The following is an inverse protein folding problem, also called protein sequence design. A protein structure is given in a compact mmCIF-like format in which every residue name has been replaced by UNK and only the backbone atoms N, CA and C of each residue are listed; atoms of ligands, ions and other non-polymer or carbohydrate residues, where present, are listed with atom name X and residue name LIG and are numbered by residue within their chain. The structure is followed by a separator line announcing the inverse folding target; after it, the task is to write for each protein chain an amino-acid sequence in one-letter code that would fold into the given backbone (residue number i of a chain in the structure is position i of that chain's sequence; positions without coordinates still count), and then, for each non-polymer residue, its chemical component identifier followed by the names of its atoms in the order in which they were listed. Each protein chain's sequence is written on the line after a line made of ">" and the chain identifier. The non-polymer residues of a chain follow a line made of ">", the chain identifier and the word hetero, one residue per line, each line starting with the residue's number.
data_IF_522557943379
#
_entry.id   IF_522557943379
#
_cell.length_a   1.000
_cell.length_b   1.000
_cell.length_c   1.000
_cell.angle_alpha   90.00
_cell.angle_beta   90.00
_cell.angle_gamma   90.00
#
_symmetry.space_group_name_H-M   'P 1'
#
loop_
_entity.id
_entity.type
_entity.pdbx_description
1 polymer ?
#
# COMPACT_ATOMS: atom_id res chain seq x y z
N UNK A 1 29.41 0.05 12.84
CA UNK A 1 30.72 0.13 11.80
C UNK A 1 29.73 0.00 10.91
N UNK A 2 28.46 0.71 10.34
CA UNK A 2 27.76 0.59 8.94
C UNK A 2 27.87 2.00 8.73
N UNK A 3 27.94 3.06 9.59
CA UNK A 3 27.86 4.46 9.04
C UNK A 3 29.18 4.89 8.16
N UNK A 4 30.05 4.90 8.85
CA UNK A 4 31.22 5.05 8.04
C UNK A 4 31.69 4.04 6.43
N UNK A 5 30.90 3.06 6.46
CA UNK A 5 30.61 2.55 4.83
C UNK A 5 30.10 3.53 3.75
N UNK A 6 28.81 4.08 4.52
CA UNK A 6 28.21 4.96 3.87
C UNK A 6 28.83 6.45 3.22
N UNK A 7 29.21 6.95 3.98
CA UNK A 7 30.71 8.22 4.14
C UNK A 7 31.24 7.93 2.96
N UNK A 8 32.45 6.72 3.07
CA UNK A 8 32.89 6.65 2.02
C UNK A 8 32.74 6.47 0.78
N UNK A 9 31.41 5.66 0.42
CA UNK A 9 30.92 5.84 -1.24
C UNK A 9 30.35 6.99 -1.25
N UNK A 10 29.70 7.61 -0.37
CA UNK A 10 29.63 8.89 -1.30
C UNK A 10 31.02 9.75 -1.64
N UNK A 11 31.97 9.88 -1.08
CA UNK A 11 33.17 10.32 -1.64
C UNK A 11 34.09 10.04 -2.15
N UNK A 12 33.71 8.28 -3.21
CA UNK A 12 34.32 7.95 -3.67
C UNK A 12 33.21 8.18 -5.51
N UNK A 13 31.94 8.69 -4.73
CA UNK A 13 30.91 8.81 -6.18
C UNK A 13 31.30 10.52 -6.90
N UNK A 14 31.47 10.91 -5.70
CA UNK A 14 31.95 12.64 -5.77
C UNK A 14 33.43 12.91 -6.82
N UNK A 15 34.28 11.71 -6.25
CA UNK A 15 35.86 11.89 -6.95
C UNK A 15 35.78 11.19 -8.07
N UNK A 16 34.84 10.84 -8.79
CA UNK A 16 35.08 9.73 -10.24
C UNK A 16 34.29 10.88 -11.59
N UNK A 17 33.65 11.99 -11.33
CA UNK A 17 32.94 12.96 -12.04
C UNK A 17 31.86 12.60 -12.74
N UNK A 18 31.20 11.40 -12.05
CA UNK A 18 30.16 10.54 -12.84
C UNK A 18 28.39 11.32 -12.08
N UNK A 19 28.29 12.33 -12.92
CA UNK A 19 26.64 13.07 -12.79
C UNK A 19 26.09 12.60 -13.46
N UNK A 20 24.88 12.08 -13.23
CA UNK A 20 23.78 11.71 -13.68
C UNK A 20 23.44 10.46 -13.74
N UNK A 21 22.90 10.00 -13.13
CA UNK A 21 21.76 8.39 -13.48
C UNK A 21 22.22 7.46 -11.95
N UNK A 22 22.01 7.82 -10.53
CA UNK A 22 21.95 7.03 -9.63
C UNK A 22 20.32 7.47 -9.87
N UNK A 23 19.18 6.10 -10.27
CA UNK A 23 18.22 6.13 -9.88
C UNK A 23 17.48 6.29 -8.70
N UNK A 24 16.85 6.95 -8.39
CA UNK A 24 15.96 6.95 -7.08
C UNK A 24 15.47 5.80 -6.81
N UNK A 25 15.50 4.42 -6.73
CA UNK A 25 15.05 3.70 -5.81
C UNK A 25 14.59 4.06 -4.73
N UNK A 26 13.08 4.12 -4.95
CA UNK A 26 11.91 4.72 -4.30
C UNK A 26 12.24 3.57 -2.86
N UNK A 27 12.60 3.59 -2.28
CA UNK A 27 12.86 1.98 -1.26
C UNK A 27 11.22 1.43 -0.80
N UNK A 28 10.97 0.94 -1.42
CA UNK A 28 10.16 0.03 -1.07
C UNK A 28 9.88 0.05 0.00
N UNK A 29 8.39 0.20 0.89
CA UNK A 29 8.10 0.11 2.00
C UNK A 29 8.09 -1.70 2.43
N UNK A 30 8.18 -2.52 3.45
CA UNK A 30 8.06 -3.70 3.73
C UNK A 30 6.68 -4.23 3.27
N UNK A 31 5.72 -3.26 3.56
CA UNK A 31 4.17 -3.67 3.30
C UNK A 31 3.78 -3.62 2.16
N UNK A 32 4.31 -3.27 1.24
CA UNK A 32 3.88 -2.82 -0.11
C UNK A 32 5.08 -4.09 -0.51
N UNK A 33 6.33 -4.27 -0.10
CA UNK A 33 6.81 -5.77 -0.47
C UNK A 33 6.04 -7.12 -0.18
N UNK A 34 5.68 -7.08 0.84
CA UNK A 34 4.56 -8.46 1.50
C UNK A 34 3.30 -8.39 0.85
N UNK A 35 2.89 -7.35 0.27
CA UNK A 35 1.52 -7.53 -0.68
C UNK A 35 1.60 -7.54 -1.91
N UNK A 36 2.70 -7.44 -2.49
CA UNK A 36 3.14 -7.51 -3.85
C UNK A 36 3.71 -9.24 -3.77
N UNK A 37 4.54 -9.70 -3.15
CA UNK A 37 4.54 -11.20 -3.02
C UNK A 37 3.63 -12.06 -2.71
N UNK A 38 2.71 -11.40 -1.92
CA UNK A 38 1.52 -12.26 -1.28
C UNK A 38 0.88 -12.34 -3.03
N UNK A 39 0.22 -11.62 -3.82
CA UNK A 39 -0.28 -11.38 -5.11
C UNK A 39 0.66 -12.33 -5.64
N UNK A 40 1.72 -12.09 -6.02
CA UNK A 40 2.29 -13.04 -6.66
C UNK A 40 2.35 -14.83 -6.70
N UNK A 41 1.96 -15.06 -5.52
CA UNK A 41 2.13 -16.29 -4.81
C UNK A 41 1.01 -16.69 -4.75
N UNK A 42 -0.34 -16.03 -4.63
CA UNK A 42 -1.27 -16.24 -4.73
C UNK A 42 -2.22 -17.15 -6.07
N UNK A 43 -1.91 -15.97 -6.61
CA UNK A 43 -2.03 -15.91 -8.66
C UNK A 43 -1.27 -16.61 -9.30
N UNK A 44 0.18 -16.32 -9.09
CA UNK A 44 1.23 -17.30 -10.23
C UNK A 44 1.15 -16.51 -11.17
N UNK A 45 1.14 -14.81 -11.02
CA UNK A 45 1.21 -14.40 -12.06
C UNK A 45 2.60 -13.05 -12.15
N UNK A 46 2.83 -12.49 -13.18
CA UNK A 46 3.49 -11.63 -13.62
C UNK A 46 3.05 -10.35 -12.73
N UNK A 47 3.76 -9.37 -11.87
CA UNK A 47 2.58 -8.22 -11.42
C UNK A 47 3.80 -6.94 -12.12
N UNK A 48 3.10 -5.76 -12.54
CA UNK A 48 3.80 -4.26 -12.61
C UNK A 48 3.25 -3.79 -11.77
N UNK A 49 3.92 -2.94 -11.07
CA UNK A 49 3.51 -1.77 -10.12
C UNK A 49 4.14 -0.46 -10.11
N UNK A 50 2.83 0.41 -10.42
CA UNK A 50 3.19 1.48 -10.50
C UNK A 50 2.85 2.76 -9.14
N UNK A 51 3.54 3.13 -9.24
CA UNK A 51 2.80 4.10 -7.28
C UNK A 51 1.70 5.12 -8.45
N UNK A 52 1.13 5.57 -7.19
CA UNK A 52 -0.21 5.82 -7.16
C UNK A 52 0.35 7.71 -7.33
N UNK A 53 -0.30 8.91 -8.80
CA UNK A 53 0.07 10.23 -8.13
C UNK A 53 -0.45 10.82 -6.74
N UNK A 54 0.35 11.37 -6.04
CA UNK A 54 0.13 11.99 -4.82
C UNK A 54 -1.29 12.54 -4.72
N UNK A 55 -1.45 13.63 -5.73
CA UNK A 55 -2.45 14.34 -5.88
C UNK A 55 -4.30 13.28 -6.49
N UNK A 56 -4.06 12.15 -6.47
CA UNK A 56 -4.76 11.15 -6.66
C UNK A 56 -5.25 10.12 -5.42
N UNK A 57 -3.90 9.98 -5.01
CA UNK A 57 -4.20 9.48 -3.08
C UNK A 57 -4.94 10.63 -2.43
N UNK A 58 -5.04 11.80 -2.64
CA UNK A 58 -5.29 12.93 -1.64
C UNK A 58 -6.88 13.01 -2.05
N UNK A 59 -6.98 12.98 -3.69
CA UNK A 59 -8.55 12.99 -3.72
C UNK A 59 -9.18 11.85 -3.20
N UNK A 60 -8.52 10.34 -3.27
CA UNK A 60 -9.10 8.93 -2.79
C UNK A 60 -9.86 9.40 -0.85
N UNK A 61 -8.45 9.81 0.03
CA UNK A 61 -8.41 10.24 0.90
C UNK A 61 -9.53 11.40 1.41
N UNK A 62 -9.46 12.39 0.84
CA UNK A 62 -9.99 14.01 1.30
C UNK A 62 -11.68 13.01 1.29
N UNK A 63 -11.76 12.24 0.14
CA UNK A 63 -13.50 11.71 -0.47
C UNK A 63 -14.14 11.00 0.61
N UNK A 64 -13.26 9.98 1.65
CA UNK A 64 -13.55 8.86 2.06
C UNK A 64 -13.21 9.14 3.89
N UNK A 65 -12.17 9.98 4.29
CA UNK A 65 -11.93 10.16 5.42
C UNK A 65 -12.61 11.74 5.93
N UNK A 66 -12.59 11.53 7.32
CA UNK A 66 -13.44 12.75 7.83
C UNK A 66 -11.80 13.78 7.83
N UNK A 67 -11.95 14.81 7.39
CA UNK A 67 -11.06 16.13 7.31
C UNK A 67 -10.31 16.28 8.26
N UNK A 68 -11.17 16.12 9.59
CA UNK A 68 -9.96 16.15 10.59
C UNK A 68 -9.02 14.95 10.39
N UNK A 69 -9.27 13.77 10.36
CA UNK A 69 -8.42 12.72 10.41
C UNK A 69 -7.28 12.57 8.82
N UNK A 70 -7.96 13.30 8.08
CA UNK A 70 -7.05 13.59 7.03
C UNK A 70 -5.84 14.49 7.22
N UNK A 71 -6.11 15.73 7.90
CA UNK A 71 -4.84 16.73 8.77
C UNK A 71 -4.17 15.96 9.53
N UNK A 72 -3.84 14.92 10.32
CA UNK A 72 -3.50 14.29 11.07
C UNK A 72 -2.56 13.09 10.57
N UNK A 73 -2.95 13.02 9.10
CA UNK A 73 -1.90 12.19 8.16
C UNK A 73 -0.19 12.94 8.11
N UNK A 74 0.83 11.90 9.02
CA UNK A 74 1.72 12.66 8.78
C UNK A 74 2.84 11.90 7.12
N UNK A 75 2.11 10.71 6.71
CA UNK A 75 2.47 10.72 5.31
C UNK A 75 1.69 9.89 4.51
N UNK A 76 1.17 9.94 3.18
CA UNK A 76 0.42 8.88 2.46
C UNK A 76 0.73 8.48 1.16
N UNK A 77 0.85 7.36 1.16
CA UNK A 77 1.49 6.71 -0.44
C UNK A 77 0.48 5.24 -0.83
N UNK A 78 0.78 5.21 -2.07
CA UNK A 78 0.03 4.38 -2.52
C UNK A 78 0.89 3.70 -4.10
N UNK A 79 0.10 2.17 -4.36
CA UNK A 79 0.44 1.74 -5.25
C UNK A 79 -0.61 1.08 -6.13
N UNK A 80 -0.08 1.31 -7.87
CA UNK A 80 -1.53 0.53 -8.56
C UNK A 80 -0.80 -1.15 -9.15
N UNK A 81 -1.06 -2.10 -8.33
CA UNK A 81 -0.56 -3.52 -9.02
C UNK A 81 -1.65 -3.73 -10.32
N UNK A 82 -0.83 -3.81 -11.33
CA UNK A 82 -1.63 -4.99 -12.52
C UNK A 82 -0.90 -6.38 -13.09
N UNK A 83 -1.62 -7.30 -12.54
CA UNK A 83 -1.00 -8.79 -12.75
C UNK A 83 -1.25 -8.52 -14.74
N UNK A 84 0.17 -9.43 -14.95
CA UNK A 84 0.38 -9.78 -16.80
C UNK A 84 -0.01 -10.87 -16.47
N UNK A 85 -1.22 -11.53 -17.32
CA UNK A 85 -1.08 -13.17 -17.28
C UNK A 85 0.22 -13.35 -17.95
N UNK A 86 0.61 -14.55 -17.46
CA UNK A 86 1.50 -15.54 -17.94
C UNK A 86 1.39 -16.48 -19.14
N UNK A 87 -0.06 -16.94 -18.78
CA UNK A 87 -0.70 -17.48 -19.72
C UNK A 87 -2.61 -17.02 -19.52
N UNK A 88 -2.98 -17.09 -21.29
CA UNK A 88 -3.80 -16.35 -22.05
C UNK A 88 -5.10 -16.66 -20.89
N UNK A 89 -5.17 -17.82 -19.91
CA UNK A 89 -6.07 -18.44 -19.41
C UNK A 89 -6.63 -17.44 -18.22
N UNK A 90 -5.68 -16.43 -17.72
CA UNK A 90 -6.07 -15.83 -16.54
C UNK A 90 -6.71 -13.90 -16.59
N UNK A 91 -7.76 -13.87 -16.24
CA UNK A 91 -7.82 -12.41 -16.41
C UNK A 91 -7.04 -12.04 -15.70
N UNK A 92 -6.49 -10.62 -16.19
CA UNK A 92 -5.86 -9.74 -15.44
C UNK A 92 -6.68 -8.90 -14.79
N UNK A 93 -6.12 -9.08 -13.66
CA UNK A 93 -5.98 -8.32 -12.23
C UNK A 93 -5.63 -6.71 -11.68
N UNK A 94 -7.11 -5.40 -11.17
CA UNK A 94 -6.03 -4.55 -10.97
C UNK A 94 -6.17 -4.34 -9.52
N UNK A 95 -5.17 -4.37 -8.51
CA UNK A 95 -5.56 -3.52 -7.30
C UNK A 95 -4.87 -2.53 -7.06
N UNK A 96 -5.50 -1.67 -6.13
CA UNK A 96 -4.65 -0.70 -5.36
C UNK A 96 -4.51 -0.80 -3.60
N UNK A 97 -3.25 -0.72 -3.66
CA UNK A 97 -2.83 -0.17 -2.01
C UNK A 97 -2.08 0.71 -1.81
N UNK A 98 -3.41 1.70 -0.89
CA UNK A 98 -2.64 2.65 -0.22
C UNK A 98 -2.24 2.15 1.48
N UNK A 99 -1.08 3.31 1.88
CA UNK A 99 -0.66 3.34 2.82
C UNK A 99 -1.13 4.38 3.77
N UNK A 100 -2.03 4.53 4.55
CA UNK A 100 -1.94 5.88 5.65
C UNK A 100 -1.58 6.07 6.60
N UNK A 101 -0.04 6.70 7.34
CA UNK A 101 0.61 6.80 8.20
C UNK A 101 0.09 7.85 9.24
N UNK A 102 0.01 7.47 10.50
CA UNK A 102 -0.77 8.54 11.39
C UNK A 102 0.39 8.70 12.14
N UNK A 103 0.21 9.58 13.26
CA UNK A 103 1.20 9.82 14.16
C UNK A 103 1.69 8.65 15.21
N UNK A 104 0.45 8.23 16.01
CA UNK A 104 0.27 7.39 17.14
C UNK A 104 -0.29 6.38 16.58
N UNK A 105 -0.67 5.14 17.32
CA UNK A 105 -2.00 4.10 17.40
C UNK A 105 -2.86 4.54 17.64
N UNK A 106 -3.19 5.32 18.45
CA UNK A 106 -4.49 5.59 18.73
C UNK A 106 -5.39 6.40 17.57
N UNK A 107 -4.64 7.52 17.21
CA UNK A 107 -5.06 8.07 15.95
C UNK A 107 -5.65 7.25 15.04
N UNK A 108 -4.55 5.94 14.65
CA UNK A 108 -4.80 5.33 13.29
C UNK A 108 -6.04 4.19 14.29
N UNK A 109 -6.44 3.85 14.98
CA UNK A 109 -7.69 3.16 15.48
C UNK A 109 -8.74 4.12 15.17
N UNK A 110 -9.02 5.32 15.75
CA UNK A 110 -9.71 6.57 15.29
C UNK A 110 -10.00 6.52 13.89
N UNK A 111 -9.41 6.70 13.00
CA UNK A 111 -9.21 6.55 11.91
C UNK A 111 -9.84 5.52 11.05
N UNK A 112 -9.40 4.49 11.53
CA UNK A 112 -10.13 2.94 11.09
C UNK A 112 -11.81 2.65 11.54
N UNK A 113 -11.37 3.71 12.47
CA UNK A 113 -13.27 3.72 12.77
C UNK A 113 -14.36 4.54 12.53
N UNK A 114 -13.53 5.48 11.84
CA UNK A 114 -14.49 6.58 10.52
C UNK A 114 -14.28 5.94 9.28
N UNK A 115 -13.61 5.11 8.99
CA UNK A 115 -13.65 4.23 7.82
C UNK A 115 -14.35 3.12 7.62
N UNK A 116 -14.64 2.24 8.69
CA UNK A 116 -15.16 1.36 9.20
C UNK A 116 -16.75 1.05 9.52
N UNK A 117 -17.22 1.78 8.51
CA UNK A 117 -18.64 1.90 8.42
C UNK A 117 -19.31 1.15 7.03
N UNK A 118 -18.75 0.81 6.26
CA UNK A 118 -19.28 0.27 4.46
C UNK A 118 -17.84 -0.06 3.81
N UNK A 119 -18.21 -1.52 3.60
CA UNK A 119 -16.95 -1.85 2.62
C UNK A 119 -16.66 -1.31 1.10
N UNK A 120 -16.76 0.15 1.00
CA UNK A 120 -17.57 0.84 -0.45
C UNK A 120 -16.93 1.96 0.12
N UNK A 121 -16.19 2.79 -0.89
CA UNK A 121 -15.82 3.86 -1.02
C UNK A 121 -17.58 5.20 -1.12
N UNK A 122 -17.29 5.77 -0.13
CA UNK A 122 -18.63 6.34 -0.52
C UNK A 122 -19.38 7.32 -0.94
N UNK A 123 -17.79 7.85 -1.65
CA UNK A 123 -18.03 9.18 -2.62
C UNK A 123 -17.60 8.43 -3.94
N UNK A 124 -17.69 7.55 -4.46
CA UNK A 124 -17.36 7.16 -5.70
C UNK A 124 -19.02 6.70 -6.90
N UNK A 125 -18.32 6.96 -8.02
CA UNK A 125 -19.58 7.12 -9.26
C UNK A 125 -20.09 5.16 -9.37
N UNK A 126 -19.06 4.36 -9.06
CA UNK A 126 -19.03 2.92 -8.99
C UNK A 126 -18.92 2.40 -7.69
N UNK A 127 -19.35 1.30 -7.25
CA UNK A 127 -19.16 0.72 -5.94
C UNK A 127 -17.33 0.44 -6.45
N UNK A 128 -16.68 0.96 -5.37
CA UNK A 128 -15.49 0.12 -4.98
C UNK A 128 -15.16 -0.52 -3.85
N UNK A 129 -15.24 -1.66 -4.32
CA UNK A 129 -14.85 -2.08 -2.47
C UNK A 129 -13.33 -2.48 -2.23
N UNK A 130 -13.29 -1.94 -0.74
CA UNK A 130 -12.26 -2.04 0.01
C UNK A 130 -12.04 -2.91 1.02
N UNK A 131 -10.72 -3.29 1.43
CA UNK A 131 -10.71 -3.86 2.74
C UNK A 131 -9.40 -3.04 3.25
N UNK A 132 -9.76 -3.04 4.53
CA UNK A 132 -8.68 -1.82 5.23
C UNK A 132 -8.18 -3.01 6.77
N UNK A 133 -6.73 -2.81 6.82
CA UNK A 133 -5.64 -3.70 8.35
C UNK A 133 -5.17 -2.50 8.86
N UNK A 134 -5.09 -2.76 10.53
CA UNK A 134 -4.30 -1.51 10.93
C UNK A 134 -3.18 -2.10 11.77
N UNK A 135 -1.34 -1.57 11.27
CA UNK A 135 -0.75 -2.22 11.09
C UNK A 135 0.12 -0.85 12.03
N UNK A 136 0.36 -0.97 13.83
CA UNK A 136 0.73 0.31 14.48
C UNK A 136 -0.33 1.25 14.65
N UNK A 137 0.38 2.54 13.62
CA UNK A 137 0.14 3.74 13.33
C UNK A 137 -0.15 3.79 11.92
N UNK A 138 -0.83 2.67 11.52
CA UNK A 138 -0.61 2.92 10.23
C UNK A 138 -2.07 2.10 9.45
N UNK A 139 -2.74 2.71 8.47
CA UNK A 139 -3.74 1.57 7.75
C UNK A 139 -3.65 1.27 6.65
N UNK A 140 -3.49 0.06 6.37
CA UNK A 140 -2.76 -0.25 4.51
C UNK A 140 -4.42 -1.00 3.99
N UNK A 141 -5.02 0.12 2.92
CA UNK A 141 -6.28 -0.24 2.24
C UNK A 141 -6.23 -0.74 0.62
N UNK A 142 -6.15 -1.91 0.94
CA UNK A 142 -6.47 -2.42 -0.54
C UNK A 142 -7.82 -2.38 -0.97
N UNK A 143 -7.70 -2.00 -2.74
CA UNK A 143 -9.51 -2.06 -3.39
C UNK A 143 -9.28 -2.38 -4.88
N UNK A 144 -10.32 -2.27 -5.12
CA UNK A 144 -10.33 -2.35 -6.76
C UNK A 144 -11.26 -1.48 -7.53
N UNK A 145 -10.68 -0.84 -8.67
CA UNK A 145 -12.27 -0.36 -9.20
C UNK A 145 -12.51 -0.97 -10.12
N UNK A 146 -12.41 -2.57 -10.57
CA UNK A 146 -12.69 -3.84 -11.29
C UNK A 146 -13.68 -4.16 -10.58
N UNK A 147 -15.07 -3.59 -9.57
CA UNK A 147 -15.65 -4.72 -9.15
C UNK A 147 -16.05 -5.93 -9.51
N UNK A 148 -16.02 -6.08 -11.18
CA UNK A 148 -16.54 -7.22 -11.59
C UNK A 148 -15.61 -8.71 -11.49
N UNK A 149 -14.36 -8.04 -11.24
CA UNK A 149 -13.18 -9.19 -11.33
C UNK A 149 -13.50 -10.07 -10.08
N UNK A 150 -13.84 -11.16 -9.89
CA UNK A 150 -14.05 -12.06 -9.47
C UNK A 150 -12.68 -12.77 -7.99
N UNK A 151 -11.64 -12.65 -8.79
CA UNK A 151 -10.36 -12.56 -8.71
C UNK A 151 -9.90 -11.28 -7.28
N UNK A 152 -10.26 -10.38 -8.11
CA UNK A 152 -9.35 -9.47 -7.47
C UNK A 152 -10.22 -8.46 -6.12
N UNK A 153 -11.46 -9.19 -6.02
CA UNK A 153 -12.97 -9.54 -4.97
C UNK A 153 -12.39 -10.50 -3.79
N UNK A 154 -11.50 -11.58 -4.22
CA UNK A 154 -11.08 -12.36 -3.21
C UNK A 154 -10.31 -12.08 -2.47
N UNK A 155 -8.88 -11.09 -3.49
CA UNK A 155 -8.13 -10.97 -2.70
C UNK A 155 -8.30 -10.20 -2.04
N UNK A 156 -9.67 -8.74 -2.16
CA UNK A 156 -9.69 -8.08 -0.72
C UNK A 156 -10.67 -8.67 0.20
N UNK A 157 -11.48 -9.36 0.11
CA UNK A 157 -12.24 -10.17 0.81
C UNK A 157 -10.66 -10.87 1.77
N UNK A 158 -9.82 -11.59 1.72
CA UNK A 158 -8.94 -12.09 2.50
C UNK A 158 -7.83 -10.78 2.86
N UNK A 159 -7.52 -10.31 2.11
CA UNK A 159 -6.54 -8.69 2.55
C UNK A 159 -6.23 -8.62 4.35
N UNK A 160 -7.69 -8.63 5.12
CA UNK A 160 -7.21 -8.50 6.27
C UNK A 160 -7.18 -9.51 7.69
N UNK A 161 -6.88 -11.05 6.44
CA UNK A 161 -6.24 -12.62 7.48
C UNK A 161 -5.28 -12.65 7.08
N UNK A 162 -4.24 -12.14 5.92
CA UNK A 162 -3.01 -12.77 5.57
C UNK A 162 -2.07 -11.63 5.47
N UNK A 163 -2.03 -10.53 5.72
CA UNK A 163 -1.04 -9.50 6.15
C UNK A 163 -1.19 -9.82 7.32
N UNK A 164 -2.49 -9.87 8.47
CA UNK A 164 -2.40 -9.53 9.72
C UNK A 164 -2.07 -11.06 11.00
N UNK A 165 -1.74 -11.90 9.81
CA UNK A 165 -1.16 -12.89 10.45
C UNK A 165 0.38 -12.52 11.09
N UNK A 166 0.88 -11.49 10.67
CA UNK A 166 2.58 -10.94 11.66
C UNK A 166 2.14 -10.07 12.56
N UNK A 167 1.00 -9.36 12.45
CA UNK A 167 0.40 -8.56 13.11
C UNK A 167 -0.25 -9.29 14.47
N UNK A 168 -0.85 -10.44 14.34
CA UNK A 168 -1.07 -10.71 15.69
C UNK A 168 -0.38 -11.53 16.65
N UNK A 169 1.03 -11.54 15.98
CA UNK A 169 1.88 -12.34 16.73
C UNK A 169 2.84 -10.76 17.80
N UNK A 170 2.88 -9.98 17.20
CA UNK A 170 3.44 -8.69 17.86
C UNK A 170 2.50 -8.10 18.81
N UNK A 171 1.07 -7.79 18.80
CA UNK A 171 0.01 -7.54 19.87
C UNK A 171 0.05 -8.88 21.10
N UNK A 172 0.31 -10.07 21.14
CA UNK A 172 0.14 -11.05 22.28
C UNK A 172 1.32 -10.94 22.80
N UNK A 173 2.57 -10.42 22.26
CA UNK A 173 3.97 -10.14 23.63
C UNK A 173 4.42 -8.83 23.90
N UNK A 174 2.61 -8.00 24.08
CA UNK A 174 3.34 -6.61 24.85
C UNK A 174 2.50 -6.81 26.07
#
# INVERSE_FOLDING_TARGET
>A
MQMLNNILKHFLCILLGLSSFICLASDMNADERAFIELIKQQLSVQVSVQRIPAEQIHTIVSRNLDLRMEKLLTQVDGIDLHTRPVDSTITPIQLALLELIYPDEATAVQALQQLGKKRYFQHSKILIPFSIVQVGHRLLIVFTENAGNSSAIAVIEKFPTEICNDCRFKSERM
#
